data_IF_646222874540
#
_entry.id   IF_646222874540
#
_cell.length_a   1.000
_cell.length_b   1.000
_cell.length_c   1.000
_cell.angle_alpha   90.00
_cell.angle_beta   90.00
_cell.angle_gamma   90.00
#
_symmetry.space_group_name_H-M   'P 1'
#
loop_
_entity.id
_entity.type
_entity.pdbx_description
1 polymer ?
#
# COMPACT_ATOMS: atom_id res chain seq x y z
N UNK A 1 -55.89 -22.96 2.67
CA UNK A 1 -55.27 -22.24 2.09
C UNK A 1 -53.48 -22.40 2.45
N UNK A 2 -52.76 -22.86 2.70
CA UNK A 2 -51.44 -23.42 3.43
C UNK A 2 -50.58 -22.93 3.18
N UNK A 3 -50.02 -22.26 3.86
CA UNK A 3 -48.47 -21.61 3.65
C UNK A 3 -47.53 -22.42 3.64
N UNK A 4 -46.66 -22.83 2.52
CA UNK A 4 -45.51 -23.15 2.92
C UNK A 4 -44.45 -22.70 3.27
N UNK A 5 -43.46 -22.47 3.94
CA UNK A 5 -42.40 -21.86 4.57
C UNK A 5 -41.37 -22.28 3.98
N UNK A 6 -40.98 -21.02 2.95
CA UNK A 6 -39.93 -20.86 1.93
C UNK A 6 -38.61 -20.91 2.82
N UNK A 7 -38.49 -22.05 3.35
CA UNK A 7 -37.15 -23.04 3.79
C UNK A 7 -35.70 -22.76 2.55
N UNK A 8 -35.31 -21.33 2.48
CA UNK A 8 -34.14 -21.06 1.90
C UNK A 8 -32.97 -22.71 1.54
N UNK A 9 -32.52 -23.07 0.73
CA UNK A 9 -31.40 -23.99 0.98
C UNK A 9 -30.27 -23.37 1.83
N UNK A 10 -29.65 -24.24 2.93
CA UNK A 10 -28.47 -24.01 3.61
C UNK A 10 -27.39 -24.21 2.74
N UNK A 11 -26.68 -22.75 2.54
CA UNK A 11 -25.52 -22.86 1.92
C UNK A 11 -24.27 -23.17 2.22
N UNK A 12 -24.48 -24.68 2.08
CA UNK A 12 -23.34 -25.28 2.35
C UNK A 12 -21.32 -25.07 1.56
N UNK A 13 -21.46 -23.55 0.95
CA UNK A 13 -19.92 -23.46 0.61
C UNK A 13 -19.10 -22.59 1.37
N UNK A 14 -19.02 -22.42 2.25
CA UNK A 14 -18.20 -21.97 3.43
C UNK A 14 -16.98 -22.55 4.01
N UNK A 15 -17.24 -23.85 3.75
CA UNK A 15 -16.00 -24.59 4.41
C UNK A 15 -14.93 -24.54 3.42
N UNK A 16 -15.00 -24.07 2.60
CA UNK A 16 -13.24 -23.62 1.29
C UNK A 16 -13.51 -22.30 1.33
N UNK A 17 -14.06 -21.32 1.77
CA UNK A 17 -13.53 -19.60 1.73
C UNK A 17 -12.78 -19.36 2.60
N UNK A 18 -12.22 -19.67 3.65
CA UNK A 18 -11.29 -18.71 4.38
C UNK A 18 -9.95 -19.78 3.82
N UNK A 19 -9.99 -21.27 3.26
CA UNK A 19 -8.39 -22.19 2.42
C UNK A 19 -7.92 -20.73 1.82
N UNK A 20 -9.15 -20.60 0.50
CA UNK A 20 -8.78 -19.95 -1.09
C UNK A 20 -8.16 -18.46 -1.07
N UNK A 21 -8.80 -17.87 0.33
CA UNK A 21 -8.90 -16.40 0.68
C UNK A 21 -6.81 -16.87 0.92
N UNK A 22 -6.58 -17.41 2.22
CA UNK A 22 -4.95 -17.69 2.34
C UNK A 22 -4.15 -17.54 1.45
N UNK A 23 -4.79 -18.89 0.27
CA UNK A 23 -3.90 -19.07 -0.69
C UNK A 23 -3.85 -18.05 -1.72
N UNK A 24 -4.69 -17.35 -1.99
CA UNK A 24 -4.52 -15.76 -2.47
C UNK A 24 -3.59 -14.82 -1.90
N UNK A 25 -4.22 -14.54 -1.35
CA UNK A 25 -2.84 -13.56 -0.03
C UNK A 25 -1.34 -14.61 -0.46
N UNK A 26 -1.35 -15.96 0.21
CA UNK A 26 0.19 -16.12 -0.13
C UNK A 26 0.93 -16.12 -1.22
N UNK A 27 -0.33 -16.38 -2.51
CA UNK A 27 -0.07 -16.33 -3.60
C UNK A 27 0.63 -15.23 -4.54
N UNK A 28 -0.23 -13.71 -4.05
CA UNK A 28 -0.19 -12.47 -4.38
C UNK A 28 1.47 -12.10 -3.36
N UNK A 29 1.62 -12.32 -2.21
CA UNK A 29 2.57 -11.94 -2.15
C UNK A 29 3.81 -12.41 -2.18
N UNK A 30 4.00 -14.10 -3.10
CA UNK A 30 4.49 -14.82 -3.23
C UNK A 30 5.26 -14.27 -5.11
N UNK A 31 4.36 -13.95 -5.67
CA UNK A 31 4.33 -13.31 -6.81
C UNK A 31 5.22 -12.13 -6.66
N UNK A 32 4.79 -10.81 -6.12
CA UNK A 32 5.60 -9.67 -5.64
C UNK A 32 7.06 -10.24 -5.31
N UNK A 33 7.03 -11.01 -4.31
CA UNK A 33 8.51 -11.57 -3.78
C UNK A 33 9.41 -11.70 -4.84
N UNK A 34 8.96 -12.91 -5.32
CA UNK A 34 9.71 -13.65 -6.10
C UNK A 34 9.93 -12.96 -7.59
N UNK A 35 9.23 -12.11 -8.10
CA UNK A 35 9.09 -10.91 -9.05
C UNK A 35 10.77 -9.86 -8.65
N UNK A 36 10.41 -9.54 -7.45
CA UNK A 36 11.81 -8.70 -6.97
C UNK A 36 12.70 -9.02 -6.62
N UNK A 37 13.28 -10.87 -6.04
CA UNK A 37 13.69 -11.42 -6.18
C UNK A 37 14.41 -12.02 -7.42
N UNK A 38 13.85 -12.25 -8.62
CA UNK A 38 14.55 -12.45 -10.16
C UNK A 38 15.18 -11.38 -10.61
N UNK A 39 14.59 -10.29 -10.24
CA UNK A 39 14.84 -8.90 -11.45
C UNK A 39 15.98 -8.69 -10.14
N UNK A 40 16.03 -8.40 -8.84
CA UNK A 40 17.07 -8.11 -7.97
C UNK A 40 18.94 -9.33 -8.47
N UNK A 41 18.27 -10.21 -8.45
CA UNK A 41 19.35 -11.31 -8.08
C UNK A 41 19.63 -11.78 -10.22
N UNK A 42 19.15 -11.00 -10.99
CA UNK A 42 19.40 -11.80 -12.02
C UNK A 42 20.43 -10.33 -13.14
N UNK A 43 20.17 -9.17 -12.53
CA UNK A 43 20.31 -7.94 -13.20
C UNK A 43 20.26 -7.62 -14.45
N UNK A 44 19.70 -8.47 -15.03
CA UNK A 44 19.31 -8.54 -16.82
C UNK A 44 19.56 -6.96 -17.47
N UNK A 45 20.59 -7.34 -18.30
CA UNK A 45 21.42 -6.17 -18.94
C UNK A 45 20.55 -5.37 -19.95
N UNK A 46 19.64 -6.05 -20.10
CA UNK A 46 18.17 -5.31 -20.88
C UNK A 46 17.66 -4.28 -20.23
N UNK A 47 17.71 -3.52 -19.57
CA UNK A 47 17.72 -2.37 -18.54
C UNK A 47 17.71 -1.24 -19.38
N UNK A 48 18.68 -1.45 -20.51
CA UNK A 48 18.68 -0.08 -21.76
C UNK A 48 17.92 0.18 -22.76
N UNK A 49 17.26 -1.40 -22.65
CA UNK A 49 16.29 -1.54 -23.77
C UNK A 49 14.77 -1.10 -23.55
N UNK A 50 14.52 -0.22 -22.43
CA UNK A 50 13.61 0.50 -22.19
C UNK A 50 12.30 -0.31 -21.70
N UNK A 51 11.10 0.41 -21.61
CA UNK A 51 9.63 -0.65 -21.22
C UNK A 51 9.11 -1.50 -21.90
N UNK A 52 9.55 -1.79 -22.90
CA UNK A 52 9.33 -3.01 -23.87
C UNK A 52 10.09 -4.50 -23.44
N UNK A 53 11.29 -4.17 -22.68
CA UNK A 53 11.98 -5.56 -22.42
C UNK A 53 11.49 -6.07 -21.67
N UNK A 54 12.10 -7.88 -22.01
CA UNK A 54 11.59 -8.84 -21.32
C UNK A 54 11.88 -8.18 -19.32
N UNK A 55 12.91 -7.60 -19.23
CA UNK A 55 12.76 -7.46 -17.73
C UNK A 55 11.70 -6.45 -17.22
N UNK A 56 11.31 -5.37 -18.08
CA UNK A 56 9.76 -4.74 -17.78
C UNK A 56 9.00 -5.12 -18.05
N UNK A 57 8.36 -6.22 -18.37
CA UNK A 57 7.43 -6.89 -18.48
C UNK A 57 7.22 -7.54 -17.68
N UNK A 58 8.47 -8.79 -17.14
CA UNK A 58 8.47 -9.25 -16.30
C UNK A 58 8.17 -8.90 -15.10
N UNK A 59 8.76 -7.47 -14.48
CA UNK A 59 8.33 -6.50 -13.49
C UNK A 59 6.92 -6.34 -13.61
N UNK A 60 6.31 -5.59 -14.77
CA UNK A 60 4.90 -5.29 -14.71
C UNK A 60 4.10 -6.32 -14.75
N UNK A 61 4.68 -7.72 -15.64
CA UNK A 61 3.33 -9.01 -14.92
C UNK A 61 3.44 -9.33 -13.64
N UNK A 62 4.11 -9.15 -12.86
CA UNK A 62 4.81 -10.07 -11.45
C UNK A 62 3.59 -9.06 -10.41
N UNK A 63 4.29 -7.78 -10.59
CA UNK A 63 3.72 -6.88 -9.77
C UNK A 63 1.87 -6.89 -9.60
N UNK A 64 1.74 -6.51 -11.14
CA UNK A 64 0.39 -6.49 -11.32
C UNK A 64 -0.91 -7.53 -10.99
N UNK A 65 -0.04 -9.05 -11.18
CA UNK A 65 -0.68 -10.40 -11.08
C UNK A 65 -0.81 -10.02 -9.38
N UNK A 66 0.71 -9.99 -8.58
CA UNK A 66 0.34 -9.69 -7.07
C UNK A 66 -0.55 -8.87 -6.74
N UNK A 67 -0.71 -7.68 -7.19
CA UNK A 67 -1.43 -6.90 -6.82
C UNK A 67 -3.47 -7.27 -7.10
N UNK A 68 -3.80 -7.80 -8.46
CA UNK A 68 -4.68 -8.38 -8.27
C UNK A 68 -5.30 -9.50 -7.69
N UNK A 69 -4.23 -10.69 -7.41
CA UNK A 69 -4.40 -11.60 -6.40
C UNK A 69 -4.88 -11.15 -5.26
N UNK A 70 -3.88 -10.19 -4.48
CA UNK A 70 -4.19 -8.97 -3.53
C UNK A 70 -5.71 -8.89 -3.46
N UNK A 71 -6.25 -8.20 -4.26
CA UNK A 71 -7.53 -7.32 -4.32
C UNK A 71 -8.58 -8.49 -4.06
N UNK A 72 -8.48 -9.64 -5.01
CA UNK A 72 -9.02 -10.59 -5.14
C UNK A 72 -9.66 -11.54 -3.76
N UNK A 73 -8.31 -11.42 -3.15
CA UNK A 73 -8.34 -11.97 -1.89
C UNK A 73 -9.37 -11.32 -0.89
N UNK A 74 -8.89 -9.75 -1.13
CA UNK A 74 -9.56 -8.53 0.20
C UNK A 74 -10.47 -7.89 0.03
N UNK A 75 -10.60 -7.84 -1.15
CA UNK A 75 -12.44 -7.03 -1.49
C UNK A 75 -13.89 -8.03 -1.01
N UNK A 76 -13.41 -8.95 -1.13
CA UNK A 76 -14.83 -9.70 -0.70
C UNK A 76 -15.68 -9.87 1.28
N UNK A 77 -14.23 -9.63 1.75
CA UNK A 77 -14.26 -9.31 3.51
C UNK A 77 -14.21 -7.97 3.45
N UNK A 78 -14.32 -6.97 3.17
CA UNK A 78 -14.13 -5.39 3.56
C UNK A 78 -15.31 -5.53 4.00
N UNK A 79 -15.62 -4.68 5.30
CA UNK A 79 -17.04 -4.41 5.82
C UNK A 79 -17.30 -3.36 5.06
N UNK A 80 -18.83 -3.10 5.28
CA UNK A 80 -19.24 -1.82 4.02
C UNK A 80 -18.83 -0.34 4.15
N UNK A 81 -18.89 -0.39 5.95
CA UNK A 81 -18.29 1.27 6.30
C UNK A 81 -16.97 1.27 5.98
N UNK A 82 -15.86 0.33 5.94
CA UNK A 82 -14.59 0.73 4.58
C UNK A 82 -14.46 0.80 3.37
N UNK A 83 -15.76 0.15 2.77
CA UNK A 83 -15.87 0.43 1.71
C UNK A 83 -16.38 1.40 0.99
N UNK A 84 -17.38 2.50 1.96
CA UNK A 84 -17.55 4.04 1.54
C UNK A 84 -16.42 5.06 2.05
N UNK A 85 -15.43 4.68 2.84
CA UNK A 85 -14.31 5.67 3.02
C UNK A 85 -13.29 5.19 1.70
N UNK A 86 -12.71 4.51 1.19
CA UNK A 86 -11.40 4.22 0.65
C UNK A 86 -12.19 5.23 -0.80
N UNK A 87 -13.04 5.43 -1.45
CA UNK A 87 -12.74 6.50 -2.51
C UNK A 87 -12.05 7.94 -2.01
N UNK A 88 -12.89 8.16 -0.96
CA UNK A 88 -12.16 9.66 -0.17
C UNK A 88 -10.82 9.08 -0.04
N UNK A 89 -10.54 8.17 0.73
CA UNK A 89 -8.63 8.46 0.53
C UNK A 89 -7.81 8.37 -0.44
N UNK A 90 -8.50 7.72 -1.58
CA UNK A 90 -8.55 7.33 -2.82
C UNK A 90 -8.19 8.49 -3.80
N UNK A 91 -9.19 9.38 -3.42
CA UNK A 91 -8.88 11.05 -4.02
C UNK A 91 -8.18 11.89 -3.03
N UNK A 92 -7.96 11.92 -2.02
CA UNK A 92 -6.66 12.34 -1.15
C UNK A 92 -5.20 12.15 -1.62
N UNK A 93 -5.10 10.94 -1.95
CA UNK A 93 -3.85 9.97 -2.55
C UNK A 93 -3.44 10.43 -4.06
N UNK A 94 -4.97 10.08 -4.55
CA UNK A 94 -4.22 10.96 -6.36
C UNK A 94 -4.09 12.25 -6.11
N UNK A 95 -4.87 13.40 -5.80
CA UNK A 95 -4.43 14.59 -5.23
C UNK A 95 -3.22 15.22 -4.48
N UNK A 96 -2.70 14.44 -3.91
CA UNK A 96 -1.76 14.78 -2.78
C UNK A 96 -0.31 14.50 -3.59
N UNK A 97 -0.54 13.19 -4.36
CA UNK A 97 0.29 12.49 -5.62
C UNK A 97 0.61 13.44 -6.79
N UNK A 98 -0.43 13.88 -7.17
CA UNK A 98 -0.55 14.59 -8.47
C UNK A 98 0.10 16.36 -7.98
N UNK A 99 -0.27 16.69 -6.71
CA UNK A 99 0.46 17.89 -5.91
C UNK A 99 1.98 17.64 -6.18
N UNK A 100 2.43 16.43 -5.60
CA UNK A 100 4.07 16.37 -5.39
C UNK A 100 4.76 15.72 -6.44
N UNK A 101 4.07 14.79 -7.27
CA UNK A 101 5.07 14.73 -8.96
C UNK A 101 4.73 15.87 -9.35
N UNK A 102 4.11 17.20 -9.63
CA UNK A 102 4.05 18.69 -10.21
C UNK A 102 5.36 19.18 -9.57
N UNK A 103 5.92 19.27 -8.38
CA UNK A 103 6.46 20.24 -7.46
C UNK A 103 7.71 20.02 -7.75
N UNK A 104 8.51 18.90 -8.31
CA UNK A 104 9.88 18.48 -8.21
C UNK A 104 10.60 18.13 -6.97
N UNK A 105 9.62 18.11 -6.07
CA UNK A 105 9.90 17.83 -4.52
C UNK A 105 10.38 15.99 -4.41
N UNK A 106 11.67 15.73 -3.61
CA UNK A 106 11.91 14.16 -3.85
C UNK A 106 10.57 13.48 -2.54
N UNK A 107 9.58 13.37 -2.64
CA UNK A 107 8.67 13.03 -1.64
C UNK A 107 7.27 12.90 -2.20
N UNK A 108 6.42 11.91 -2.48
CA UNK A 108 5.06 11.57 -2.73
C UNK A 108 4.18 11.76 -2.25
N UNK A 109 3.51 11.75 -0.74
CA UNK A 109 2.89 12.19 0.06
C UNK A 109 1.78 11.11 -0.61
N UNK A 110 1.34 10.21 -0.98
CA UNK A 110 0.06 9.42 -2.65
C UNK A 110 -0.05 8.41 -1.29
N UNK A 111 0.24 7.85 0.06
CA UNK A 111 -0.46 7.06 0.92
C UNK A 111 -0.86 7.40 2.19
N UNK A 112 -1.02 8.72 2.52
CA UNK A 112 -2.05 9.62 3.68
C UNK A 112 -3.53 8.66 3.53
N UNK A 113 -4.10 8.39 3.00
CA UNK A 113 -5.56 7.52 2.85
C UNK A 113 -4.75 6.46 3.22
N UNK A 114 -4.52 5.60 2.25
CA UNK A 114 -4.14 4.39 2.28
C UNK A 114 -3.98 4.01 3.84
N UNK A 115 -2.81 5.00 4.35
CA UNK A 115 -2.53 4.54 5.72
C UNK A 115 -3.67 4.62 6.78
N UNK A 116 -4.23 5.87 6.56
CA UNK A 116 -5.62 6.05 7.03
C UNK A 116 -6.41 4.92 7.09
N UNK A 117 -6.70 4.58 6.42
CA UNK A 117 -7.96 3.10 6.31
C UNK A 117 -6.84 1.76 6.64
N UNK A 118 -6.02 1.86 6.36
CA UNK A 118 -5.12 0.36 7.07
C UNK A 118 -5.08 0.53 8.78
N UNK A 119 -4.91 1.90 9.27
CA UNK A 119 -4.91 2.19 10.76
C UNK A 119 -6.81 1.85 11.28
N UNK A 120 -7.93 2.62 10.66
CA UNK A 120 -8.72 2.28 11.01
C UNK A 120 -9.62 1.02 10.57
N UNK A 121 -9.24 0.10 9.37
CA UNK A 121 -10.18 -0.69 8.88
C UNK A 121 -8.81 -2.23 8.99
N UNK A 122 -7.97 -1.75 9.17
CA UNK A 122 -6.47 -3.34 9.12
C UNK A 122 -5.88 -2.90 7.81
N UNK A 123 -4.90 -4.42 7.97
CA UNK A 123 -4.07 -4.51 6.99
C UNK A 123 -4.20 -4.50 6.12
N UNK A 124 -5.58 -5.67 5.69
CA UNK A 124 -6.28 -5.99 4.26
C UNK A 124 -6.69 -4.68 3.57
N UNK A 125 -7.67 -4.16 4.67
CA UNK A 125 -8.36 -2.85 4.14
C UNK A 125 -7.72 -1.55 3.40
N UNK A 126 -6.24 -1.63 4.00
CA UNK A 126 -4.76 -0.63 3.78
C UNK A 126 -4.71 -1.19 2.42
N UNK A 127 -4.13 -2.41 2.45
CA UNK A 127 -3.69 -2.80 0.87
C UNK A 127 -4.45 -3.10 -0.11
N UNK A 128 -5.61 -3.14 -0.13
CA UNK A 128 -7.01 -3.09 -1.02
C UNK A 128 -6.60 -1.43 -1.29
N UNK A 129 -6.84 -0.31 -0.33
CA UNK A 129 -7.50 0.94 -0.69
C UNK A 129 -5.90 1.43 -1.30
N UNK A 130 -4.32 0.86 -1.22
CA UNK A 130 -3.58 0.88 -2.06
C UNK A 130 -3.77 0.48 -3.24
N UNK A 131 -4.01 -0.53 -3.92
CA UNK A 131 -3.87 -1.07 -4.79
C UNK A 131 -4.73 -0.61 -5.98
N UNK A 132 -6.04 -0.74 -5.31
CA UNK A 132 -7.33 0.31 -5.86
C UNK A 132 -6.55 2.25 -6.46
N UNK A 133 -6.39 2.17 -5.39
CA UNK A 133 -5.96 4.11 -5.45
C UNK A 133 -4.32 4.12 -6.41
N UNK A 134 -3.83 3.19 -6.59
CA UNK A 134 -2.80 3.18 -7.75
C UNK A 134 -3.83 2.74 -8.98
N UNK A 135 -4.55 1.58 -9.08
CA UNK A 135 -5.31 1.64 -11.13
C UNK A 135 -6.07 3.18 -10.60
N UNK A 136 -6.82 3.24 -10.04
CA UNK A 136 -7.48 4.57 -10.25
C UNK A 136 -6.53 6.09 -10.35
N UNK A 137 -5.74 6.44 -9.94
CA UNK A 137 -4.60 6.94 -10.58
C UNK A 137 -4.25 7.23 -11.74
N UNK A 138 -3.58 5.53 -12.09
CA UNK A 138 -3.07 5.31 -13.73
C UNK A 138 -3.77 5.77 -15.36
N UNK A 139 -5.45 5.83 -14.56
CA UNK A 139 -6.18 6.81 -15.90
C UNK A 139 -5.53 8.22 -15.90
N UNK A 140 -5.44 8.92 -14.73
CA UNK A 140 -4.52 10.04 -15.30
C UNK A 140 -3.12 10.37 -14.63
N UNK A 141 -1.93 9.51 -14.30
CA UNK A 141 -0.57 9.03 -14.12
C UNK A 141 -0.38 7.29 -15.07
N UNK A 142 -0.25 6.79 -15.75
CA UNK A 142 0.02 5.76 -16.27
C UNK A 142 1.68 5.50 -15.68
N UNK A 143 2.09 6.03 -15.09
CA UNK A 143 3.81 5.65 -14.66
C UNK A 143 3.42 5.10 -13.08
N UNK A 144 2.10 5.25 -12.41
CA UNK A 144 2.37 4.89 -10.83
C UNK A 144 1.28 3.42 -11.12
N UNK A 145 0.98 2.71 -11.91
CA UNK A 145 0.06 1.34 -12.08
C UNK A 145 1.34 0.29 -11.54
N UNK A 146 2.48 0.43 -12.07
CA UNK A 146 3.46 -0.82 -11.74
C UNK A 146 4.04 -0.47 -10.51
N UNK A 147 3.85 0.42 -9.69
CA UNK A 147 3.96 0.71 -7.93
C UNK A 147 2.55 0.17 -7.16
N UNK A 148 1.76 -0.41 -7.95
CA UNK A 148 0.49 -0.92 -7.30
C UNK A 148 0.57 -1.96 -6.28
N UNK A 149 1.69 -3.17 -6.54
CA UNK A 149 2.02 -3.56 -5.04
C UNK A 149 3.12 -3.32 -4.45
N UNK A 150 3.55 -1.81 -4.11
CA UNK A 150 4.34 -1.11 -3.72
C UNK A 150 3.30 -0.69 -2.46
N UNK A 151 2.16 -0.10 -2.89
CA UNK A 151 1.41 0.63 -2.44
C UNK A 151 0.20 -0.60 -1.74
N UNK A 152 0.36 -1.74 -2.23
CA UNK A 152 -0.26 -2.29 -1.39
C UNK A 152 0.12 -2.88 -0.47
N UNK A 153 1.76 -3.15 -0.46
CA UNK A 153 2.20 -3.45 0.51
C UNK A 153 2.77 -2.45 1.89
N UNK A 154 2.74 -0.75 1.38
CA UNK A 154 2.41 0.05 2.25
C UNK A 154 1.02 0.37 3.62
N UNK A 155 0.22 -0.28 2.97
CA UNK A 155 -1.16 -0.40 3.47
C UNK A 155 -0.90 -1.73 3.94
N UNK A 156 -0.49 -2.53 4.13
CA UNK A 156 -0.64 -4.08 4.72
C UNK A 156 0.49 -3.98 5.88
N UNK A 157 1.24 -2.94 5.49
CA UNK A 157 2.47 -2.89 6.77
C UNK A 157 1.99 -1.93 7.66
N UNK A 158 1.16 -0.22 7.20
CA UNK A 158 0.57 0.41 8.15
C UNK A 158 -0.40 -0.08 8.98
N UNK A 159 -1.23 -1.27 8.57
CA UNK A 159 -2.16 -1.99 9.25
C UNK A 159 -1.63 -2.98 10.42
N UNK A 160 -0.47 -3.42 9.86
CA UNK A 160 0.17 -4.58 11.06
C UNK A 160 0.71 -3.34 12.09
N UNK A 161 1.63 -2.99 11.73
CA UNK A 161 2.01 -2.06 13.14
C UNK A 161 0.54 -1.00 13.50
N UNK A 162 -0.34 -0.52 12.97
CA UNK A 162 -1.64 -0.41 13.82
C UNK A 162 -1.99 -1.69 15.01
N UNK A 163 -1.67 -2.86 14.66
CA UNK A 163 -2.30 -4.11 15.13
C UNK A 163 -1.52 -4.56 16.10
N UNK A 164 -0.37 -3.74 15.72
CA UNK A 164 1.26 -4.42 17.03
C UNK A 164 0.74 -2.67 18.51
N UNK A 165 0.51 -1.88 17.73
CA UNK A 165 0.05 -0.23 18.89
C UNK A 165 0.92 0.62 18.34
N UNK A 166 1.79 0.78 17.11
CA UNK A 166 2.36 1.75 16.52
C UNK A 166 1.89 2.64 16.71
N UNK A 167 0.29 2.70 16.72
CA UNK A 167 -0.82 4.27 16.47
C UNK A 167 -0.86 4.47 18.08
N UNK A 168 -0.25 3.92 18.92
CA UNK A 168 -1.15 4.38 20.45
C UNK A 168 -1.05 5.30 20.59
N UNK A 169 0.32 5.68 19.98
CA UNK A 169 0.70 7.33 20.69
C UNK A 169 1.45 7.65 19.25
N UNK A 170 0.92 9.12 18.30
CA UNK A 170 1.20 9.52 17.28
C UNK A 170 2.36 9.69 17.12
N UNK A 171 3.38 9.78 18.20
CA UNK A 171 5.17 10.07 17.82
C UNK A 171 5.58 8.48 17.49
N UNK A 172 4.76 7.14 17.56
CA UNK A 172 5.58 5.80 17.06
C UNK A 172 5.41 5.98 16.18
N UNK A 173 4.18 6.66 15.23
CA UNK A 173 3.74 6.55 13.35
C UNK A 173 5.33 6.55 12.86
N UNK A 174 5.99 7.60 13.25
CA UNK A 174 6.91 7.52 11.75
C UNK A 174 8.16 6.67 11.82
N UNK A 175 7.96 6.12 13.71
CA UNK A 175 9.13 5.16 13.06
C UNK A 175 8.59 3.35 12.36
N UNK A 176 7.15 3.64 12.59
CA UNK A 176 6.65 2.35 11.95
C UNK A 176 6.74 3.20 10.10
N UNK A 177 6.50 4.31 10.17
CA UNK A 177 6.69 4.82 8.37
C UNK A 177 7.63 4.78 7.89
N UNK A 178 8.97 4.84 8.78
CA UNK A 178 10.54 5.02 8.55
C UNK A 178 10.67 3.52 7.80
N UNK A 179 9.97 2.32 8.77
CA UNK A 179 10.59 1.22 8.66
C UNK A 179 9.82 0.66 7.68
N UNK A 180 8.67 0.93 7.34
CA UNK A 180 7.39 1.03 6.39
C UNK A 180 8.19 1.24 4.68
N UNK A 181 9.01 2.45 4.35
CA UNK A 181 9.40 3.01 3.27
C UNK A 181 10.86 2.43 3.21
N UNK A 182 11.52 1.94 4.07
CA UNK A 182 12.96 0.75 3.48
C UNK A 182 12.36 -0.27 3.10
N UNK A 183 11.12 -1.13 3.33
CA UNK A 183 10.56 -1.74 3.04
C UNK A 183 9.93 -1.64 1.45
N UNK A 184 9.05 -0.82 1.05
CA UNK A 184 8.81 0.01 0.32
C UNK A 184 9.95 0.12 -0.25
N UNK A 185 11.07 0.96 -0.29
CA UNK A 185 12.12 1.03 -1.59
C UNK A 185 12.43 0.25 -2.15
N UNK A 186 13.02 -1.21 -0.99
CA UNK A 186 13.40 -2.39 -1.80
C UNK A 186 12.42 -2.76 -3.07
N UNK A 187 11.22 -2.94 -2.35
CA UNK A 187 10.18 -3.36 -3.25
C UNK A 187 10.07 -2.33 -4.58
N UNK A 188 10.37 -1.20 -4.45
CA UNK A 188 9.84 0.00 -5.44
C UNK A 188 11.10 0.22 -6.29
N UNK A 189 12.00 0.07 -6.06
CA UNK A 189 13.79 0.39 -6.49
C UNK A 189 13.78 -0.55 -7.84
N UNK A 190 13.58 -2.24 -8.11
CA UNK A 190 13.33 -2.19 -9.23
C UNK A 190 12.74 -1.99 -10.04
N UNK A 191 11.07 -1.95 -9.67
CA UNK A 191 10.22 -0.88 -10.54
C UNK A 191 10.58 -0.12 -11.35
N UNK A 192 11.62 1.14 -10.66
CA UNK A 192 11.98 2.21 -11.05
C UNK A 192 13.14 1.80 -12.02
N UNK A 193 14.06 0.78 -11.57
CA UNK A 193 15.12 0.56 -12.30
C UNK A 193 15.02 0.13 -13.86
N UNK A 194 13.71 -1.03 -14.04
CA UNK A 194 13.57 -1.90 -15.35
C UNK A 194 12.78 -1.71 -15.74
N UNK A 195 11.73 -0.82 -15.32
CA UNK A 195 10.68 0.11 -16.13
C UNK A 195 10.61 1.06 -16.61
N UNK A 196 11.12 1.71 -15.38
CA UNK A 196 11.54 3.50 -15.41
C UNK A 196 13.05 4.01 -15.90
N UNK A 197 13.59 3.34 -15.71
CA UNK A 197 15.73 3.94 -15.32
C UNK A 197 15.88 4.67 -15.06
N UNK A 198 15.41 4.57 -13.79
CA UNK A 198 15.51 5.93 -13.02
C UNK A 198 14.74 7.30 -12.86
N UNK A 199 14.34 7.50 -13.78
CA UNK A 199 13.27 8.43 -14.58
C UNK A 199 11.53 8.77 -13.91
N UNK A 200 11.51 7.77 -12.86
CA UNK A 200 10.44 7.66 -12.58
C UNK A 200 9.07 9.04 -11.58
N UNK A 201 10.02 9.60 -11.21
CA UNK A 201 9.76 11.00 -10.90
C UNK A 201 10.68 12.06 -10.92
N UNK A 202 10.29 13.51 -11.28
CA UNK A 202 10.80 14.93 -11.60
C UNK A 202 12.06 14.65 -10.14
N UNK A 203 11.87 14.70 -9.22
CA UNK A 203 12.45 15.27 -8.23
C UNK A 203 13.58 13.71 -7.60
N UNK A 204 13.06 12.83 -7.67
CA UNK A 204 13.50 11.55 -7.56
C UNK A 204 14.44 11.34 -8.70
N UNK A 205 14.24 11.14 -9.70
CA UNK A 205 14.79 11.23 -11.10
C UNK A 205 16.31 12.22 -11.18
N UNK A 206 16.05 13.14 -10.62
CA UNK A 206 17.05 14.61 -10.33
C UNK A 206 18.21 14.00 -9.46
N UNK A 207 17.87 13.12 -8.24
CA UNK A 207 18.36 12.41 -7.25
C UNK A 207 19.02 11.35 -7.95
N UNK A 208 18.57 10.35 -8.68
CA UNK A 208 19.38 9.56 -9.45
C UNK A 208 20.24 10.29 -10.21
N UNK A 209 20.20 11.31 -11.11
CA UNK A 209 20.92 11.84 -11.78
C UNK A 209 22.48 12.37 -11.56
N UNK A 210 21.60 13.03 -10.12
CA UNK A 210 22.80 13.41 -9.62
C UNK A 210 23.66 12.10 -8.59
N UNK A 211 23.58 11.02 -8.57
CA UNK A 211 24.05 9.85 -8.38
C UNK A 211 24.97 9.73 -8.97
N UNK A 212 24.34 9.19 -10.26
CA UNK A 212 25.13 8.46 -11.27
C UNK A 212 26.32 9.69 -12.17
N UNK A 213 25.77 10.99 -11.58
CA UNK A 213 27.12 11.93 -12.14
C UNK A 213 28.19 12.17 -11.19
N UNK A 214 28.34 11.28 -10.26
CA UNK A 214 28.79 11.40 -8.94
C UNK A 214 29.86 9.24 -9.31
N UNK A 215 29.21 8.72 -10.46
CA UNK A 215 29.73 7.54 -10.82
C UNK A 215 29.08 6.35 -10.75
N UNK A 216 27.95 6.48 -9.55
CA UNK A 216 27.01 5.04 -9.46
C UNK A 216 26.84 4.45 -10.27
N UNK A 217 26.86 3.04 -10.90
CA UNK A 217 26.02 2.74 -11.26
C UNK A 217 24.61 3.16 -11.23
N UNK A 218 23.92 2.67 -12.23
CA UNK A 218 22.40 3.13 -12.31
C UNK A 218 21.48 2.11 -11.69
N UNK A 219 21.73 1.22 -11.15
CA UNK A 219 21.26 0.59 -9.71
C UNK A 219 21.34 0.77 -8.91
N UNK A 220 22.58 0.86 -8.35
CA UNK A 220 23.01 1.83 -6.86
C UNK A 220 22.40 2.97 -6.77
N UNK A 221 22.68 3.89 -7.85
CA UNK A 221 21.68 5.30 -7.89
C UNK A 221 20.04 5.25 -7.20
N UNK A 222 19.44 4.19 -8.29
CA UNK A 222 18.48 4.26 -8.51
C UNK A 222 17.92 3.53 -6.84
N UNK A 223 18.65 2.50 -5.87
CA UNK A 223 18.65 1.85 -4.77
C UNK A 223 19.19 3.43 -3.33
N UNK A 224 19.67 4.01 -3.91
CA UNK A 224 20.60 4.99 -2.76
C UNK A 224 19.43 6.25 -2.49
N UNK A 225 18.94 6.63 -3.77
CA UNK A 225 17.54 7.51 -3.92
C UNK A 225 16.69 7.14 -3.20
N UNK A 226 15.77 5.86 -3.79
CA UNK A 226 14.72 5.00 -3.28
C UNK A 226 14.99 5.10 -1.32
N UNK A 227 15.93 4.52 -1.12
CA UNK A 227 16.02 4.30 0.54
C UNK A 227 16.68 5.43 1.34
N UNK A 228 16.71 6.59 0.13
CA UNK A 228 16.59 8.08 1.05
C UNK A 228 15.16 8.36 1.15
N UNK A 229 14.89 8.67 0.39
CA UNK A 229 13.46 9.26 -0.58
C UNK A 229 12.02 8.77 0.25
N UNK A 230 12.00 7.20 -0.11
CA UNK A 230 11.15 6.66 0.30
C UNK A 230 10.80 6.51 2.24
N UNK A 231 11.86 5.80 2.88
CA UNK A 231 11.38 6.05 4.26
C UNK A 231 10.98 7.44 4.89
N UNK A 232 11.87 8.48 4.23
CA UNK A 232 11.81 9.78 4.82
C UNK A 232 10.26 9.98 4.47
N UNK A 233 9.78 9.81 2.93
CA UNK A 233 8.23 9.97 2.73
C UNK A 233 7.15 9.58 3.54
N UNK A 234 7.81 8.17 4.34
CA UNK A 234 6.31 7.02 4.73
C UNK A 234 6.39 7.69 6.15
N UNK A 235 7.67 7.71 6.58
CA UNK A 235 7.47 8.40 8.71
C UNK A 235 6.93 9.90 8.10
N UNK A 236 6.73 10.93 7.22
CA UNK A 236 5.81 11.95 7.41
C UNK A 236 4.24 11.73 6.59
N UNK A 237 4.22 10.50 5.94
CA UNK A 237 2.61 9.92 5.39
C UNK A 237 2.20 9.08 6.80
N UNK A 238 2.91 8.50 7.21
CA UNK A 238 2.45 7.78 8.89
C UNK A 238 2.04 8.70 9.34
N UNK A 239 3.28 9.80 9.90
CA UNK A 239 2.98 10.72 11.55
C UNK A 239 1.62 11.53 10.52
N UNK A 240 1.27 12.05 9.22
CA UNK A 240 -0.05 12.78 9.10
C UNK A 240 -1.34 11.96 8.85
N UNK A 241 -1.06 10.77 8.65
CA UNK A 241 -2.19 9.69 8.50
C UNK A 241 -2.38 9.40 10.52
N UNK A 242 -1.72 9.47 11.40
CA UNK A 242 -1.87 9.25 12.09
C UNK A 242 -2.44 10.53 13.44
N UNK A 243 -2.26 11.73 13.06
CA UNK A 243 -2.46 12.40 13.52
C UNK A 243 -3.83 12.96 12.87
N UNK A 244 -4.69 12.74 11.66
CA UNK A 244 -6.01 12.58 10.99
C UNK A 244 -6.65 11.55 12.15
N UNK A 245 -6.13 10.51 12.39
CA UNK A 245 -6.90 9.17 13.03
C UNK A 245 -7.19 9.47 14.44
N UNK A 246 -6.29 10.98 15.00
CA UNK A 246 -6.52 11.50 16.18
C UNK A 246 -7.61 12.12 16.05
N UNK A 247 -7.42 13.40 15.22
CA UNK A 247 -8.42 14.25 14.51
C UNK A 247 -9.94 14.01 14.29
N UNK A 248 -9.71 12.38 14.20
CA UNK A 248 -10.99 12.00 13.67
C UNK A 248 -12.16 11.77 15.24
N UNK A 249 -13.61 12.11 15.18
CA UNK A 249 -14.25 11.94 16.04
C UNK A 249 -14.81 10.57 16.67
N UNK A 250 -14.73 10.38 18.13
CA UNK A 250 -14.94 9.34 18.47
C UNK A 250 -15.65 8.83 18.21
N UNK A 251 -16.98 8.76 17.54
CA UNK A 251 -17.92 8.18 16.94
C UNK A 251 -17.80 7.94 15.83
N UNK A 252 -16.77 8.19 15.04
CA UNK A 252 -16.85 7.61 13.37
C UNK A 252 -15.21 6.31 13.74
N UNK A 253 -14.02 6.61 14.21
CA UNK A 253 -12.96 5.68 14.46
C UNK A 253 -13.70 4.50 15.55
N UNK A 254 -14.86 4.72 16.14
CA UNK A 254 -15.35 3.45 16.96
C UNK A 254 -16.16 2.60 16.00
N UNK A 255 -16.64 3.36 15.12
CA UNK A 255 -17.19 2.45 14.26
C UNK A 255 -16.53 1.08 13.31
N UNK A 256 -15.49 1.39 13.49
CA UNK A 256 -14.24 0.13 13.30
C UNK A 256 -14.48 -0.77 13.92
N UNK A 257 -14.42 -2.36 14.45
CA UNK A 257 -14.39 -3.16 14.83
C UNK A 257 -12.88 -3.37 14.49
N UNK A 258 -11.75 -3.11 13.87
CA UNK A 258 -10.96 -3.20 14.25
C UNK A 258 -9.73 -2.56 15.17
N UNK A 259 -10.66 -0.71 15.04
CA UNK A 259 -9.90 0.06 15.78
C UNK A 259 -10.41 -0.73 17.53
N UNK A 260 -11.52 -0.79 17.59
CA UNK A 260 -11.87 -1.32 19.18
C UNK A 260 -10.95 -2.73 19.75
N UNK A 261 -10.84 -3.92 18.33
CA UNK A 261 -10.43 -4.95 18.66
C UNK A 261 -9.10 -4.72 19.46
N UNK A 262 -7.78 -3.94 18.71
CA UNK A 262 -6.91 -3.68 19.03
C UNK A 262 -6.31 -2.73 19.81
N UNK A 263 -7.08 -1.70 20.21
CA UNK A 263 -6.99 -0.54 21.04
C UNK A 263 -5.87 0.21 20.21
N UNK A 264 -6.11 0.87 19.10
CA UNK A 264 -5.30 1.15 17.53
C UNK A 264 -4.46 2.65 18.49
N UNK A 265 -5.81 3.00 18.97
CA UNK A 265 -6.03 4.84 19.48
C UNK A 265 -5.86 5.05 20.55
N UNK A 266 -5.08 5.31 21.12
CA UNK A 266 -5.13 5.66 22.69
C UNK A 266 -6.07 6.94 23.72
N UNK A 267 -6.66 6.71 24.56
CA UNK A 267 -7.51 8.08 24.93
C UNK A 267 -9.17 7.29 24.27
N UNK A 268 -8.61 6.47 23.57
CA UNK A 268 -10.46 6.04 22.91
C UNK A 268 -11.01 4.88 23.74
N UNK A 269 -10.88 4.87 24.96
CA UNK A 269 -11.16 3.63 25.49
C UNK A 269 -13.12 3.81 25.63
N UNK A 270 -13.85 2.81 25.17
CA UNK A 270 -15.25 2.90 25.42
C UNK A 270 -15.62 2.82 27.01
N UNK A 271 -16.26 3.73 27.58
CA UNK A 271 -16.89 3.60 29.34
C UNK A 271 -16.87 2.55 29.33
N UNK A 272 -16.41 1.58 30.38
CA UNK A 272 -17.40 0.56 30.75
C UNK A 272 -18.38 0.49 31.39
N UNK A 273 -19.70 -0.01 30.78
CA UNK A 273 -21.27 0.64 31.52
C UNK A 273 -21.50 -0.13 32.53
N UNK A 274 -20.31 -0.71 33.15
CA UNK A 274 -20.30 -1.00 34.33
C UNK A 274 -19.40 -0.44 35.50
N UNK A 275 -18.76 0.48 35.66
CA UNK A 275 -18.25 1.30 36.41
C UNK A 275 -18.58 2.90 36.80
#
# INVERSE_FOLDING_TARGET
>A
MSQQPLTLPAADTRAGAPRRRRLLEIAGAAAIAATNVFLVLNQPADIANGPASFSALVALGGFLLGAVLLLAAVLPVLPTSTLVLMPVAIVLNVVLGQLMGSTGLPFYLDAIGTVLIAVLAGPAAGAATGVLGSIVWSFFNPTVLPFAAGAALIGFLAGLAARAGLFRRFYFAPVAGFLTGVLAGVVSAPIAAFVFGGTAGLGTGAIVSAFRAMGDTLLAAITKQALISDPMDKAIVFTIAALLAYALPRRTTFQFAFVRRFRVLAGKVPADPAA
#
